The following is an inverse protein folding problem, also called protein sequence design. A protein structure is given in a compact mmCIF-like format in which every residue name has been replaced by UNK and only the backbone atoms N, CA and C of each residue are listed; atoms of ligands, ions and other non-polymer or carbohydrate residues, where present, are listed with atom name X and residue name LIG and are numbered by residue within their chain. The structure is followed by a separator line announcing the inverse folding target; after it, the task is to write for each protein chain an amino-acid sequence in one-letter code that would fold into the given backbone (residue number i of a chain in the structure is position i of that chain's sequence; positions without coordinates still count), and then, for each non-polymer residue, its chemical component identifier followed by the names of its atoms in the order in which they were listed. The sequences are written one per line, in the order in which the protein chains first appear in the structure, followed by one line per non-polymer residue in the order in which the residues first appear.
data_IF_528162648988
#
_entry.id   IF_528162648988
#
_cell.length_a   1.000
_cell.length_b   1.000
_cell.length_c   1.000
_cell.angle_alpha   90.00
_cell.angle_beta   90.00
_cell.angle_gamma   90.00
#
_symmetry.space_group_name_H-M   'P 1'
#
loop_
_entity.id
_entity.type
_entity.pdbx_description
1 polymer ?
#
# COMPACT_ATOMS: atom_id res chain seq x y z
N UNK A 1 4.54 2.40 -17.79
CA UNK A 1 4.26 2.94 -16.92
C UNK A 1 4.29 2.39 -15.80
N UNK A 2 5.11 2.57 -14.15
CA UNK A 2 5.01 1.76 -13.42
C UNK A 2 3.76 2.88 -12.51
N UNK A 3 2.75 2.30 -11.79
CA UNK A 3 2.38 3.24 -11.20
C UNK A 3 2.38 3.42 -9.91
N UNK A 4 2.60 3.90 -8.75
CA UNK A 4 2.46 3.72 -7.36
C UNK A 4 1.51 3.82 -6.41
N UNK A 5 1.23 3.37 -5.35
CA UNK A 5 -0.28 3.07 -4.86
C UNK A 5 0.64 3.44 -3.45
N UNK A 6 -0.28 4.58 -2.28
CA UNK A 6 0.01 4.68 -0.94
C UNK A 6 -0.96 4.23 0.19
N UNK A 7 -0.60 3.59 1.45
CA UNK A 7 -1.31 3.57 2.35
C UNK A 7 -0.80 3.94 4.33
N UNK A 8 -1.91 4.60 4.40
CA UNK A 8 -1.92 5.39 5.62
C UNK A 8 -2.14 4.27 6.85
N UNK A 9 -1.18 4.16 7.72
CA UNK A 9 -1.88 3.73 8.83
C UNK A 9 -1.28 4.73 10.30
N UNK A 10 -1.50 3.73 11.32
CA UNK A 10 -0.87 4.51 12.71
C UNK A 10 0.85 4.29 12.80
N UNK A 11 1.68 4.96 13.18
CA UNK A 11 2.98 5.18 12.99
C UNK A 11 3.56 4.07 13.86
N UNK A 12 4.45 3.10 13.00
CA UNK A 12 4.49 2.18 14.25
C UNK A 12 3.89 0.49 13.67
N UNK A 13 2.73 0.96 12.29
CA UNK A 13 2.11 -0.21 12.29
C UNK A 13 2.81 -0.50 10.66
N UNK A 14 3.92 0.24 10.18
CA UNK A 14 4.10 0.22 8.75
C UNK A 14 5.22 -1.29 8.19
N UNK A 15 5.56 -2.10 9.72
CA UNK A 15 6.14 -3.47 9.38
C UNK A 15 4.66 -4.20 9.42
N UNK A 16 3.69 -4.39 9.86
CA UNK A 16 2.23 -4.97 9.97
C UNK A 16 1.58 -5.02 8.61
N UNK A 17 1.69 -3.30 8.21
CA UNK A 17 0.94 -2.95 6.79
C UNK A 17 1.56 -4.16 5.61
N UNK A 18 3.12 -3.30 5.70
CA UNK A 18 4.19 -4.33 4.58
C UNK A 18 3.58 -5.87 4.59
N UNK A 19 3.67 -6.49 5.57
CA UNK A 19 3.74 -7.94 6.30
C UNK A 19 1.80 -7.98 5.11
N UNK A 20 1.22 -7.42 5.63
CA UNK A 20 -0.64 -7.71 5.37
C UNK A 20 -0.40 -7.42 3.98
N UNK A 21 0.08 -6.33 3.68
CA UNK A 21 0.27 -6.06 1.74
C UNK A 21 0.92 -7.37 1.05
N UNK A 22 2.32 -7.49 1.47
CA UNK A 22 2.95 -9.06 0.95
C UNK A 22 1.66 -10.45 0.99
N UNK A 23 0.99 -10.22 1.55
CA UNK A 23 0.38 -11.36 1.89
C UNK A 23 -1.16 -11.19 0.94
N UNK A 24 -1.67 -10.61 0.50
CA UNK A 24 -2.86 -9.92 0.37
C UNK A 24 -3.37 -9.78 -0.89
N UNK A 25 -1.72 -9.05 -1.27
CA UNK A 25 -1.65 -8.03 -3.22
C UNK A 25 0.01 -8.47 -2.87
N UNK A 26 0.62 -9.12 -3.52
CA UNK A 26 1.65 -9.84 -3.16
C UNK A 26 2.20 -9.01 -4.76
N UNK A 27 1.50 -8.35 -5.47
CA UNK A 27 2.18 -7.92 -7.30
C UNK A 27 2.55 -6.51 -6.58
N UNK A 28 1.79 -5.85 -5.29
CA UNK A 28 2.63 -4.36 -5.09
C UNK A 28 4.03 -4.96 -4.21
N UNK A 29 4.99 -4.30 -4.66
CA UNK A 29 6.16 -4.06 -4.11
C UNK A 29 6.40 -2.91 -3.57
N UNK A 30 6.73 -3.11 -2.36
CA UNK A 30 7.65 -2.55 -1.20
C UNK A 30 8.42 -1.25 -2.18
N UNK A 31 8.35 0.06 -1.93
CA UNK A 31 8.86 1.32 -2.64
C UNK A 31 9.41 2.16 -1.22
N UNK A 32 8.62 3.17 -0.83
CA UNK A 32 9.29 4.00 0.44
C UNK A 32 8.20 3.79 1.80
N UNK A 33 8.47 4.40 2.89
CA UNK A 33 7.95 4.33 4.61
C UNK A 33 8.57 5.12 5.00
N UNK A 34 7.54 6.09 5.71
CA UNK A 34 7.83 6.96 7.21
C UNK A 34 6.84 6.63 7.37
N UNK A 35 6.51 7.39 8.96
CA UNK A 35 5.96 7.16 9.64
C UNK A 35 4.60 7.69 9.44
N UNK A 36 3.43 6.69 9.40
CA UNK A 36 1.77 6.58 8.92
C UNK A 36 1.87 6.46 7.41
N UNK A 37 3.05 6.45 6.81
CA UNK A 37 3.05 6.85 5.14
C UNK A 37 3.66 5.38 4.22
N UNK A 38 3.34 4.64 3.85
CA UNK A 38 3.61 3.42 2.87
C UNK A 38 3.21 3.34 1.44
N UNK A 39 4.36 3.33 0.99
CA UNK A 39 4.11 3.22 -0.89
C UNK A 39 4.81 1.94 -1.29
N UNK A 40 3.76 1.59 -2.40
CA UNK A 40 3.79 0.35 -3.12
C UNK A 40 4.28 0.67 -4.77
N UNK A 41 5.39 -0.08 -5.23
CA UNK A 41 4.94 0.12 -7.07
C UNK A 41 3.96 -0.97 -7.35
N UNK A 42 3.39 -0.71 -7.90
CA UNK A 42 2.30 -1.62 -9.03
C UNK A 42 3.11 -1.63 -10.39
N UNK A 43 2.66 -2.81 -10.76
CA UNK A 43 3.50 -3.39 -12.19
C UNK A 43 1.69 -3.68 -13.13
N UNK A 44 0.98 -3.04 -12.34
CA UNK A 44 -0.25 -2.84 -13.33
C UNK A 44 -0.79 -1.37 -12.80
N UNK A 45 -2.25 -1.01 -13.66
CA UNK A 45 -3.39 0.50 -13.29
C UNK A 45 -4.04 -0.17 -11.86
N UNK A 46 -3.49 0.63 -10.38
CA UNK A 46 -4.75 0.27 -9.74
C UNK A 46 -6.42 1.42 -10.52
N UNK A 47 -7.82 0.71 -9.75
CA UNK A 47 -8.90 1.42 -9.87
C UNK A 47 -8.51 2.44 -8.47
N UNK A 48 -8.96 3.66 -8.84
CA UNK A 48 -9.49 4.20 -7.69
C UNK A 48 -10.34 4.04 -6.40
N UNK A 49 -11.15 3.20 -6.91
CA UNK A 49 -12.17 2.57 -6.60
C UNK A 49 -11.99 1.05 -5.46
N UNK A 50 -10.87 1.01 -6.30
CA UNK A 50 -10.58 -0.41 -5.62
C UNK A 50 -9.72 -0.73 -3.82
N UNK A 51 -10.66 -1.60 -3.28
CA UNK A 51 -10.98 -1.36 -1.94
C UNK A 51 -9.96 -1.69 -1.27
N UNK A 52 -9.65 -1.18 0.00
CA UNK A 52 -8.27 -1.55 0.53
C UNK A 52 -9.03 -2.69 1.07
N UNK A 53 -7.88 -3.48 0.67
CA UNK A 53 -8.24 -4.89 1.18
C UNK A 53 -6.82 -5.64 2.45
N UNK A 54 -7.04 -4.46 3.63
CA UNK A 54 -6.32 -4.18 4.28
C UNK A 54 -6.99 -3.65 5.22
N UNK A 55 -7.26 -4.66 7.27
CA UNK A 55 -7.89 -4.03 8.00
C UNK A 55 -6.94 -2.46 8.51
N UNK A 56 -5.55 -2.78 8.03
CA UNK A 56 -4.45 -1.50 8.70
C UNK A 56 -4.19 -0.39 7.52
N UNK A 57 -4.28 -0.69 6.60
CA UNK A 57 -4.39 -0.01 5.54
C UNK A 57 -5.65 0.73 5.45
N UNK A 58 -5.85 2.45 5.51
CA UNK A 58 -7.34 2.89 5.51
C UNK A 58 -7.63 3.55 4.16
N UNK A 59 -6.28 3.96 3.08
CA UNK A 59 -6.41 4.50 1.80
C UNK A 59 -5.55 3.74 0.73
N UNK A 60 -5.82 3.78 -0.56
CA UNK A 60 -4.90 3.32 -1.78
C UNK A 60 -5.49 4.83 -2.34
N UNK A 61 -4.07 5.04 -2.75
CA UNK A 61 -4.33 6.40 -3.84
C UNK A 61 -2.99 5.91 -4.66
N UNK A 62 -2.85 7.27 -5.79
CA UNK A 62 -2.46 7.47 -6.67
C UNK A 62 -1.49 8.53 -6.78
N UNK A 63 -0.21 8.05 -7.02
CA UNK A 63 0.99 9.01 -7.46
C UNK A 63 1.58 9.20 -8.68
#
# INVERSE_FOLDING_TARGET
MAEFVFATCLPGFEPAVKREVARTRPELRFAYSRPGLITFKSPREVALDDPPGSVLARVWGRS
#
